data_IF_797671157603
#
_entry.id   IF_797671157603
#
_cell.length_a   1.000
_cell.length_b   1.000
_cell.length_c   1.000
_cell.angle_alpha   90.00
_cell.angle_beta   90.00
_cell.angle_gamma   90.00
#
_symmetry.space_group_name_H-M   'P 1'
#
loop_
_entity.id
_entity.type
_entity.pdbx_description
1 polymer ?
#
# COMPACT_ATOMS: atom_id res chain seq x y z
N UNK A 1 -22.49 -0.92 -3.86
CA UNK A 1 -21.42 -0.27 -3.17
C UNK A 1 -22.07 0.50 -2.26
N UNK A 2 -21.86 0.91 -1.40
CA UNK A 2 -21.98 2.69 -1.18
C UNK A 2 -20.43 2.86 -0.27
N UNK A 3 -20.63 4.58 -0.69
CA UNK A 3 -19.72 5.33 -0.10
C UNK A 3 -19.98 5.57 1.56
N UNK A 4 -18.62 4.62 2.12
CA UNK A 4 -18.81 5.38 3.93
C UNK A 4 -18.17 6.79 3.96
N UNK A 5 -19.46 7.68 4.90
CA UNK A 5 -19.32 9.08 5.40
C UNK A 5 -17.80 8.52 6.15
N UNK A 6 -17.33 10.33 6.41
CA UNK A 6 -16.31 10.36 7.24
C UNK A 6 -14.86 9.26 7.16
N UNK A 7 -14.45 8.34 6.17
CA UNK A 7 -13.87 7.69 6.14
C UNK A 7 -12.26 8.81 6.21
N UNK A 8 -11.54 8.63 6.78
CA UNK A 8 -9.86 8.93 6.18
C UNK A 8 -9.31 8.56 5.54
N UNK A 9 -9.50 8.09 4.55
CA UNK A 9 -9.10 7.79 3.00
C UNK A 9 -9.99 8.76 2.01
N UNK A 10 -9.72 8.83 1.11
CA UNK A 10 -10.30 9.27 -0.33
C UNK A 10 -11.91 8.99 -0.41
N UNK A 11 -11.27 7.37 -0.64
CA UNK A 11 -12.64 6.74 -0.62
C UNK A 11 -12.43 5.34 -0.22
N UNK A 12 -13.58 5.15 0.16
CA UNK A 12 -14.16 3.76 1.04
C UNK A 12 -15.36 3.61 0.97
N UNK A 13 -15.65 1.97 0.03
CA UNK A 13 -16.94 1.48 -0.63
C UNK A 13 -17.33 0.45 0.18
N UNK A 14 -18.35 0.22 0.97
CA UNK A 14 -18.62 -1.25 1.66
C UNK A 14 -20.11 -1.84 1.04
N UNK A 15 -20.25 -2.83 0.51
CA UNK A 15 -21.20 -3.58 0.33
C UNK A 15 -22.81 -2.97 1.49
N UNK A 16 -23.79 -2.76 1.10
CA UNK A 16 -25.07 -2.62 1.92
C UNK A 16 -24.71 -3.85 2.65
N UNK A 17 -25.33 -3.80 4.08
CA UNK A 17 -25.60 -4.61 4.94
C UNK A 17 -23.92 -5.34 5.30
N UNK A 18 -23.37 -5.34 5.18
CA UNK A 18 -21.27 -5.70 5.21
C UNK A 18 -21.26 -5.21 6.51
N UNK A 19 -20.86 -6.27 7.39
CA UNK A 19 -20.16 -6.06 9.03
C UNK A 19 -18.86 -6.15 9.44
N UNK A 20 -18.12 -5.17 9.88
CA UNK A 20 -16.58 -5.68 10.07
C UNK A 20 -16.32 -6.25 11.26
N UNK A 21 -17.59 -6.14 12.25
CA UNK A 21 -17.13 -6.40 13.43
C UNK A 21 -17.58 -8.22 13.32
N UNK A 22 -17.92 -8.59 11.72
CA UNK A 22 -17.94 -10.62 12.08
C UNK A 22 -16.29 -11.02 11.79
N UNK A 23 -15.86 -10.17 11.68
CA UNK A 23 -13.74 -10.43 10.95
C UNK A 23 -13.38 -10.37 12.39
N UNK A 24 -12.58 -11.37 13.24
CA UNK A 24 -11.62 -11.49 14.00
C UNK A 24 -10.24 -11.65 13.62
N UNK A 25 -10.15 -11.89 12.58
CA UNK A 25 -8.65 -11.91 12.07
C UNK A 25 -8.57 -11.39 10.60
N UNK A 26 -7.40 -11.61 10.15
CA UNK A 26 -6.82 -10.88 8.80
C UNK A 26 -5.96 -12.13 7.80
N UNK A 27 -6.06 -11.94 6.73
CA UNK A 27 -5.33 -12.44 5.63
C UNK A 27 -5.27 -11.39 4.73
N UNK A 28 -3.97 -11.21 4.27
CA UNK A 28 -3.15 -10.09 3.86
C UNK A 28 -2.44 -10.92 2.58
N UNK A 29 -3.27 -10.98 1.62
CA UNK A 29 -2.68 -11.02 -0.57
C UNK A 29 -1.54 -10.63 -0.42
N UNK A 30 -0.98 -10.89 -1.27
CA UNK A 30 0.75 -10.32 -2.07
C UNK A 30 0.29 -9.23 -2.87
N UNK A 31 1.09 -8.27 -2.57
CA UNK A 31 0.59 -6.80 -2.95
C UNK A 31 1.00 -6.65 -4.61
N UNK A 32 0.11 -6.24 -5.14
CA UNK A 32 -0.07 -5.88 -6.93
C UNK A 32 0.68 -4.63 -7.17
N UNK A 33 1.79 -4.00 -7.61
CA UNK A 33 1.96 -2.89 -8.11
C UNK A 33 2.22 -3.15 -9.28
N UNK A 34 1.54 -1.63 -9.58
CA UNK A 34 2.05 -0.80 -11.14
C UNK A 34 2.32 -0.10 -11.04
N UNK A 35 3.38 0.72 -12.28
CA UNK A 35 3.70 1.72 -12.02
C UNK A 35 2.56 2.85 -12.80
N UNK A 36 2.92 4.03 -12.61
CA UNK A 36 1.91 4.77 -13.56
C UNK A 36 2.37 4.74 -15.11
N UNK A 37 1.50 5.31 -16.08
CA UNK A 37 1.44 4.53 -17.74
C UNK A 37 2.78 5.55 -18.31
N UNK A 38 3.52 4.88 -18.77
CA UNK A 38 4.62 5.56 -19.48
C UNK A 38 5.77 6.05 -18.88
N UNK A 39 5.44 5.66 -17.34
CA UNK A 39 6.63 6.22 -16.16
C UNK A 39 8.02 5.55 -16.79
N UNK A 40 8.19 4.91 -16.99
CA UNK A 40 9.43 4.33 -17.80
C UNK A 40 10.25 5.02 -18.80
N UNK A 41 9.19 5.37 -19.55
CA UNK A 41 9.77 6.20 -20.92
C UNK A 41 10.09 7.52 -20.42
N UNK A 42 8.65 8.27 -20.01
CA UNK A 42 9.18 9.43 -19.23
C UNK A 42 10.47 10.08 -18.69
N UNK A 43 10.75 8.85 -17.88
CA UNK A 43 11.87 8.95 -16.92
C UNK A 43 12.98 8.38 -17.63
N UNK A 44 13.02 8.12 -18.62
CA UNK A 44 14.68 7.77 -19.27
C UNK A 44 14.72 8.71 -20.31
N UNK A 45 13.64 9.36 -20.67
CA UNK A 45 14.05 10.53 -21.83
C UNK A 45 14.39 11.76 -20.65
N UNK A 46 14.65 11.80 -20.02
CA UNK A 46 15.43 13.11 -19.15
C UNK A 46 16.08 12.70 -18.43
N UNK A 47 16.41 11.43 -18.08
CA UNK A 47 17.49 10.38 -17.26
C UNK A 47 18.99 10.48 -17.95
N UNK A 48 20.16 10.31 -17.44
CA UNK A 48 21.24 10.41 -18.13
C UNK A 48 21.56 8.95 -18.62
N UNK A 49 22.42 8.78 -19.25
CA UNK A 49 22.32 7.02 -19.37
C UNK A 49 22.39 6.09 -18.40
N UNK A 50 23.53 6.61 -17.45
CA UNK A 50 23.86 5.58 -16.22
C UNK A 50 22.56 5.67 -15.32
N UNK A 51 21.30 6.52 -15.88
CA UNK A 51 20.54 6.39 -14.56
C UNK A 51 19.02 6.24 -15.25
N UNK A 52 18.98 4.96 -16.61
CA UNK A 52 18.12 4.70 -16.87
C UNK A 52 17.83 3.48 -16.30
N UNK A 53 16.18 3.21 -16.54
CA UNK A 53 15.50 2.26 -15.81
C UNK A 53 15.75 1.19 -16.65
N UNK A 54 16.11 0.12 -16.47
CA UNK A 54 15.77 -1.01 -17.27
C UNK A 54 14.19 -1.70 -16.65
N UNK A 55 13.58 -3.00 -17.86
CA UNK A 55 12.83 -4.01 -16.92
C UNK A 55 13.00 -4.25 -16.12
N UNK A 56 14.00 -4.90 -15.80
CA UNK A 56 14.86 -5.47 -14.67
C UNK A 56 14.87 -4.39 -13.19
N UNK A 57 15.19 -3.27 -13.46
CA UNK A 57 14.99 -2.31 -12.00
C UNK A 57 13.54 -2.22 -11.69
N UNK A 58 12.21 -2.26 -13.13
CA UNK A 58 11.30 -2.09 -12.82
C UNK A 58 10.45 -3.08 -12.19
N UNK A 59 10.90 -4.37 -12.61
CA UNK A 59 10.42 -5.85 -11.82
C UNK A 59 11.00 -5.59 -10.19
N UNK A 60 12.43 -5.19 -10.22
CA UNK A 60 12.93 -5.31 -9.10
C UNK A 60 12.21 -4.34 -7.98
N UNK A 61 12.01 -2.73 -8.49
CA UNK A 61 11.29 -1.71 -7.99
C UNK A 61 9.84 -2.33 -7.63
N UNK A 62 9.07 -3.31 -8.12
CA UNK A 62 7.57 -3.99 -7.71
C UNK A 62 7.47 -4.80 -6.81
N UNK A 63 8.59 -5.87 -6.75
CA UNK A 63 9.27 -6.42 -5.94
C UNK A 63 8.97 -5.79 -4.67
N UNK A 64 10.16 -4.92 -4.59
CA UNK A 64 10.68 -4.21 -3.23
C UNK A 64 9.06 -4.02 -2.66
N UNK A 65 8.57 -2.94 -3.26
CA UNK A 65 7.61 -1.96 -3.14
C UNK A 65 6.42 -3.04 -2.07
N UNK A 66 6.13 -4.17 -2.91
CA UNK A 66 5.08 -5.04 -2.79
C UNK A 66 5.79 -5.55 -0.64
N UNK A 67 7.18 -5.94 -0.97
CA UNK A 67 7.15 -6.68 0.04
C UNK A 67 7.39 -5.65 1.35
N UNK A 68 8.04 -4.31 1.39
CA UNK A 68 7.55 -3.58 2.00
C UNK A 68 6.43 -2.76 2.50
N UNK A 69 5.51 -3.05 1.75
CA UNK A 69 4.15 -2.86 1.87
C UNK A 69 3.33 -3.86 2.61
N UNK A 70 3.87 -5.07 2.25
CA UNK A 70 3.29 -6.72 3.52
C UNK A 70 3.57 -6.19 4.73
N UNK A 71 5.16 -6.15 4.62
CA UNK A 71 5.93 -5.63 6.23
C UNK A 71 4.95 -5.07 7.03
N UNK A 72 5.31 -3.90 6.68
CA UNK A 72 4.36 -2.19 7.36
C UNK A 72 3.17 -2.38 7.45
N UNK A 73 2.29 -3.16 7.09
CA UNK A 73 0.80 -3.34 7.12
C UNK A 73 0.84 -4.61 8.14
N UNK A 74 1.68 -5.78 7.58
CA UNK A 74 1.13 -6.81 8.87
C UNK A 74 2.17 -6.45 10.34
N UNK A 75 3.21 -5.69 10.16
CA UNK A 75 3.65 -4.88 11.77
C UNK A 75 2.17 -4.38 12.53
N UNK A 76 1.40 -3.51 11.84
CA UNK A 76 0.18 -2.68 12.48
C UNK A 76 -0.66 -3.10 13.02
N UNK A 77 -1.15 -4.26 11.79
CA UNK A 77 -2.36 -5.08 11.73
C UNK A 77 -2.40 -5.88 12.77
N UNK A 78 -0.97 -6.70 12.78
CA UNK A 78 -0.98 -7.64 14.05
C UNK A 78 -0.35 -7.11 15.35
N UNK A 79 -0.70 -5.90 15.95
CA UNK A 79 -0.30 -4.81 17.44
C UNK A 79 -1.45 -5.57 17.92
N UNK A 80 -1.44 -5.47 19.66
CA UNK A 80 -1.67 -5.85 20.33
C UNK A 80 -3.58 -5.99 20.68
N UNK A 81 -3.90 -4.40 20.04
CA UNK A 81 -4.88 -4.22 19.79
C UNK A 81 -5.27 -4.69 18.28
N UNK A 82 -5.04 -4.97 17.54
CA UNK A 82 -5.10 -6.05 16.35
C UNK A 82 -5.80 -7.12 15.87
N UNK A 83 -5.88 -7.63 14.74
CA UNK A 83 -6.35 -9.02 14.71
C UNK A 83 -5.44 -9.62 14.30
N UNK A 84 -5.30 -11.08 14.79
CA UNK A 84 -4.61 -12.21 14.22
C UNK A 84 -4.25 -12.53 12.67
N UNK A 85 -3.67 -12.44 11.97
CA UNK A 85 -3.15 -12.78 11.07
C UNK A 85 -3.03 -14.09 10.92
N UNK A 86 -3.66 -14.50 9.59
CA UNK A 86 -3.68 -15.72 9.15
C UNK A 86 -3.26 -15.88 7.50
N UNK A 87 -2.86 -17.51 6.77
CA UNK A 87 -2.38 -17.23 5.66
C UNK A 87 -3.69 -18.16 4.83
N UNK A 88 -4.57 -17.93 5.59
CA UNK A 88 -5.98 -18.70 4.50
C UNK A 88 -7.45 -17.87 5.16
N UNK A 89 -8.28 -18.20 4.05
CA UNK A 89 -9.58 -17.48 4.03
C UNK A 89 -10.04 -18.48 5.50
N UNK A 90 -11.41 -17.94 5.59
CA UNK A 90 -12.05 -19.02 6.62
C UNK A 90 -13.60 -18.47 7.14
N UNK A 91 -13.82 -18.82 7.98
CA UNK A 91 -15.31 -18.09 8.81
C UNK A 91 -14.44 -17.14 9.64
N UNK A 92 -14.71 -16.38 9.75
CA UNK A 92 -13.99 -14.85 10.62
C UNK A 92 -13.00 -14.17 10.10
N UNK A 93 -12.44 -14.63 8.49
CA UNK A 93 -11.58 -14.00 7.83
C UNK A 93 -11.83 -12.77 7.42
N UNK A 94 -11.59 -11.45 7.57
CA UNK A 94 -11.31 -10.32 6.27
C UNK A 94 -9.96 -11.01 5.53
N UNK A 95 -10.15 -10.94 3.91
CA UNK A 95 -9.38 -10.96 3.25
C UNK A 95 -8.92 -9.21 2.71
N UNK A 96 -7.86 -9.43 2.34
CA UNK A 96 -7.21 -7.89 1.69
C UNK A 96 -6.32 -8.38 0.47
N UNK A 97 -7.03 -7.53 -0.03
CA UNK A 97 -6.30 -7.92 -1.49
C UNK A 97 -6.08 -6.31 -2.01
N UNK A 98 -4.19 -6.11 -1.88
CA UNK A 98 -3.78 -4.93 -2.02
C UNK A 98 -3.72 -4.69 -3.33
N UNK A 99 -3.28 -3.54 -3.63
CA UNK A 99 -2.70 -2.94 -4.88
C UNK A 99 -2.18 -1.63 -4.94
N UNK A 100 -0.81 -1.17 -5.28
CA UNK A 100 -0.32 0.02 -5.35
C UNK A 100 -0.50 0.25 -6.89
N UNK A 101 -1.36 0.88 -7.28
CA UNK A 101 -1.01 1.45 -9.00
C UNK A 101 -0.56 2.93 -8.71
N UNK A 102 -0.77 3.56 -10.21
CA UNK A 102 -0.19 4.64 -10.81
C UNK A 102 1.47 4.70 -10.26
N UNK A 103 2.05 3.93 -9.52
CA UNK A 103 3.47 5.02 -9.14
C UNK A 103 4.28 5.75 -10.14
N UNK A 104 5.22 6.52 -9.51
CA UNK A 104 5.76 7.45 -9.93
C UNK A 104 6.86 7.69 -9.15
N UNK A 105 8.05 7.24 -9.48
CA UNK A 105 9.01 7.53 -8.76
C UNK A 105 10.25 8.77 -9.25
N UNK A 106 10.25 9.55 -8.24
CA UNK A 106 10.96 11.07 -8.59
C UNK A 106 12.45 10.24 -8.67
N UNK A 107 13.17 9.43 -8.20
CA UNK A 107 14.62 9.36 -8.08
C UNK A 107 15.14 8.15 -7.69
N UNK A 108 14.57 6.99 -8.65
CA UNK A 108 15.12 5.61 -8.60
C UNK A 108 16.51 5.18 -8.00
N UNK A 109 16.70 4.41 -6.92
CA UNK A 109 18.13 4.30 -6.27
C UNK A 109 18.62 2.94 -7.55
N UNK A 110 18.92 3.21 -8.36
CA UNK A 110 19.67 1.95 -9.11
C UNK A 110 21.24 1.45 -8.71
N UNK A 111 21.38 1.57 -7.60
CA UNK A 111 22.47 0.95 -6.87
C UNK A 111 23.53 -0.33 -7.33
N UNK A 112 24.46 -0.17 -7.32
CA UNK A 112 25.84 -0.67 -7.51
C UNK A 112 25.51 -2.10 -6.68
N UNK A 113 26.17 -3.27 -7.49
CA UNK A 113 26.26 -4.15 -6.60
C UNK A 113 27.41 -4.20 -5.23
N UNK A 114 26.55 -4.32 -4.14
CA UNK A 114 27.24 -4.53 -3.21
C UNK A 114 26.84 -3.64 -2.14
N UNK A 115 26.39 -2.84 -2.04
CA UNK A 115 25.79 -1.62 -0.50
C UNK A 115 23.92 -2.28 -0.43
N UNK A 116 23.88 -2.62 0.90
CA UNK A 116 22.76 -3.00 1.63
C UNK A 116 21.32 -2.74 0.48
N UNK A 117 20.58 -3.45 0.67
CA UNK A 117 18.88 -3.39 0.02
C UNK A 117 18.17 -2.33 0.68
N UNK A 118 18.32 -0.95 0.69
CA UNK A 118 17.56 0.20 0.68
C UNK A 118 16.92 0.59 -0.94
N UNK A 119 15.70 0.08 -0.89
CA UNK A 119 14.94 0.46 -1.81
C UNK A 119 13.93 1.10 -1.29
N UNK A 120 14.00 2.40 -1.84
CA UNK A 120 12.91 2.71 -1.56
C UNK A 120 13.14 4.65 -2.44
N UNK A 121 13.05 4.61 -4.08
CA UNK A 121 13.09 6.01 -4.57
C UNK A 121 12.24 6.94 -4.07
N UNK A 122 12.42 8.27 -4.03
CA UNK A 122 10.90 9.46 -3.63
C UNK A 122 9.74 8.86 -4.56
N UNK A 123 8.87 8.32 -3.49
CA UNK A 123 7.35 7.80 -4.09
C UNK A 123 7.15 9.18 -4.72
N UNK A 124 6.88 10.02 -6.03
CA UNK A 124 6.83 11.17 -6.13
C UNK A 124 4.81 11.24 -5.91
N UNK A 125 4.15 9.78 -7.12
CA UNK A 125 3.06 9.71 -6.13
C UNK A 125 2.70 8.13 -6.49
N UNK A 126 1.54 7.90 -5.76
CA UNK A 126 1.10 6.34 -5.65
C UNK A 126 -0.42 6.32 -4.98
N UNK A 127 -1.09 5.53 -5.48
CA UNK A 127 -2.72 4.67 -5.07
C UNK A 127 -2.82 3.68 -4.49
N UNK A 128 -3.38 4.02 -3.38
CA UNK A 128 -3.61 2.48 -2.82
C UNK A 128 -4.96 2.53 -3.11
N UNK A 129 -5.44 1.21 -3.78
CA UNK A 129 -6.42 0.44 -3.86
C UNK A 129 -6.47 -0.89 -3.45
N UNK A 130 -7.45 -1.40 -2.55
CA UNK A 130 -7.63 -2.46 -1.79
C UNK A 130 -9.15 -3.00 -1.83
N UNK A 131 -9.04 -4.12 -2.55
CA UNK A 131 -10.49 -4.75 -1.87
C UNK A 131 -10.45 -6.18 -0.84
N UNK A 132 -11.53 -5.98 0.01
CA UNK A 132 -11.94 -6.42 0.60
C UNK A 132 -13.36 -7.88 0.66
N UNK A 133 -12.54 -9.10 1.07
CA UNK A 133 -13.38 -10.00 1.03
C UNK A 133 -13.70 -11.12 2.19
N UNK A 134 -14.97 -11.23 2.03
CA UNK A 134 -15.49 -12.38 3.23
C UNK A 134 -14.81 -13.57 3.22
N UNK A 135 -13.63 -13.84 3.78
CA UNK A 135 -12.89 -15.14 4.14
C UNK A 135 -13.57 -16.53 3.46
N UNK A 136 -14.85 -16.58 3.88
CA UNK A 136 -15.61 -18.01 4.05
C UNK A 136 -16.30 -17.84 2.60
N UNK A 137 -17.04 -17.09 1.93
CA UNK A 137 -17.60 -17.05 1.06
C UNK A 137 -17.25 -16.68 -0.37
N UNK A 138 -15.73 -15.45 -0.37
CA UNK A 138 -15.32 -14.58 -1.06
C UNK A 138 -15.50 -13.87 -1.46
N UNK A 139 -17.04 -13.57 -1.46
CA UNK A 139 -17.45 -12.17 -1.40
C UNK A 139 -16.51 -11.30 -1.75
N UNK A 140 -16.71 -10.46 -2.19
CA UNK A 140 -16.66 -8.74 -2.30
C UNK A 140 -17.15 -8.10 -1.35
N UNK A 141 -16.64 -7.51 0.02
CA UNK A 141 -17.66 -6.90 0.76
C UNK A 141 -17.31 -5.14 0.64
N UNK A 142 -15.82 -5.00 0.29
CA UNK A 142 -15.54 -3.16 0.28
C UNK A 142 -14.11 -2.72 -0.58
N UNK A 143 -14.20 -1.57 -1.25
CA UNK A 143 -12.66 -1.35 -1.64
C UNK A 143 -12.91 0.13 -0.99
N UNK A 144 -11.56 0.09 -0.95
CA UNK A 144 -10.41 1.43 -0.68
C UNK A 144 -9.75 2.00 -1.42
N UNK A 145 -9.66 3.33 -2.48
CA UNK A 145 -8.76 3.91 -2.93
C UNK A 145 -8.22 4.91 -2.30
N UNK A 146 -7.24 5.59 -2.16
CA UNK A 146 -6.40 6.67 -1.79
C UNK A 146 -4.84 6.82 -1.99
N UNK A 147 -5.69 7.90 -3.15
CA UNK A 147 -4.23 8.63 -3.56
C UNK A 147 -3.25 9.24 -2.34
N UNK A 148 -2.08 9.23 -2.66
CA UNK A 148 -0.60 9.89 -2.24
C UNK A 148 -0.09 10.52 -2.97
N UNK A 149 0.42 12.11 -2.77
CA UNK A 149 1.21 12.68 -3.47
C UNK A 149 2.59 13.10 -2.81
N UNK A 150 3.24 13.35 -3.11
CA UNK A 150 4.50 14.22 -2.26
C UNK A 150 4.22 15.50 -2.12
N UNK A 151 3.42 16.06 -2.73
CA UNK A 151 2.73 17.69 -2.59
C UNK A 151 2.18 18.25 -1.17
N UNK A 152 1.65 17.35 -0.40
CA UNK A 152 0.28 17.45 0.43
C UNK A 152 1.03 17.82 1.66
N UNK A 153 2.66 17.29 1.76
CA UNK A 153 3.05 17.68 3.30
C UNK A 153 3.88 18.57 3.12
N UNK A 154 3.69 19.60 2.44
CA UNK A 154 4.49 20.96 2.71
C UNK A 154 6.00 21.59 2.61
N UNK A 155 6.74 20.47 2.41
CA UNK A 155 8.08 20.67 2.49
C UNK A 155 8.98 20.33 1.80
N UNK A 156 9.39 20.87 0.64
CA UNK A 156 10.55 20.56 -0.56
C UNK A 156 11.78 20.17 0.62
N UNK A 157 11.95 18.96 0.71
CA UNK A 157 13.19 18.50 1.16
C UNK A 157 13.72 17.01 0.11
N UNK A 158 15.21 17.36 0.02
CA UNK A 158 16.54 17.28 -0.90
C UNK A 158 16.17 15.73 -0.50
N UNK A 159 15.26 14.71 -1.49
CA UNK A 159 15.46 13.22 -1.04
C UNK A 159 16.74 12.65 -1.08
N UNK A 160 17.12 11.84 -0.04
CA UNK A 160 17.63 10.90 0.23
C UNK A 160 17.12 9.49 -0.20
N UNK A 161 18.00 8.37 -0.52
CA UNK A 161 17.57 7.50 0.30
C UNK A 161 16.41 7.13 0.90
N UNK A 162 17.24 7.06 2.21
CA UNK A 162 16.69 7.41 3.45
C UNK A 162 15.27 7.94 3.84
N UNK A 163 15.36 9.13 3.22
CA UNK A 163 14.08 10.21 3.39
C UNK A 163 12.93 8.84 2.47
N UNK A 164 13.18 8.35 1.37
CA UNK A 164 12.27 8.01 0.76
C UNK A 164 11.59 6.33 1.29
N UNK A 165 12.16 5.77 2.19
CA UNK A 165 11.60 5.03 2.72
C UNK A 165 11.09 5.00 3.71
N UNK A 166 11.63 6.26 4.55
CA UNK A 166 10.38 6.63 5.77
C UNK A 166 8.93 7.35 5.23
N UNK A 167 9.10 7.95 4.22
CA UNK A 167 7.96 8.18 4.01
C UNK A 167 7.19 7.39 3.29
N UNK A 168 7.48 6.60 2.54
CA UNK A 168 6.87 5.00 2.05
C UNK A 168 5.82 4.23 3.03
N UNK A 169 6.94 4.04 4.39
CA UNK A 169 6.44 3.49 5.85
C UNK A 169 5.64 4.11 6.20
N UNK A 170 5.47 5.82 6.66
CA UNK A 170 5.09 6.34 6.96
C UNK A 170 3.46 6.26 6.30
N UNK A 171 2.97 6.26 4.97
CA UNK A 171 1.94 6.36 4.05
C UNK A 171 1.52 5.18 4.63
N UNK A 172 2.19 3.96 4.45
CA UNK A 172 1.57 2.87 4.71
C UNK A 172 1.44 2.46 5.67
N UNK A 173 1.95 3.13 7.14
CA UNK A 173 1.66 2.84 8.18
C UNK A 173 0.07 3.36 8.48
N UNK A 174 -0.17 4.90 7.95
CA UNK A 174 -1.29 5.36 7.85
C UNK A 174 -2.23 5.03 7.40
N UNK A 175 -2.11 4.36 6.21
CA UNK A 175 -3.33 3.07 5.56
C UNK A 175 -3.74 2.18 6.64
N UNK A 176 -2.55 1.56 7.57
CA UNK A 176 -2.78 0.41 8.16
C UNK A 176 -3.56 0.76 9.58
N UNK A 177 -3.05 2.11 10.07
CA UNK A 177 -4.00 2.73 10.94
C UNK A 177 -5.55 2.72 11.07
N UNK A 178 -5.52 3.54 9.75
CA UNK A 178 -7.33 4.24 9.34
C UNK A 178 -7.94 2.55 9.50
N UNK A 179 -7.42 1.16 8.63
CA UNK A 179 -8.13 0.66 8.47
C UNK A 179 -8.29 -0.19 9.78
N UNK A 180 -7.15 -0.18 10.64
CA UNK A 180 -7.31 -1.34 12.09
C UNK A 180 -8.03 -0.25 13.36
N UNK A 181 -8.46 0.62 12.50
CA UNK A 181 -9.24 1.77 13.43
C UNK A 181 -10.54 1.70 13.26
N UNK A 182 -10.90 1.71 12.12
CA UNK A 182 -12.63 1.27 11.79
C UNK A 182 -12.53 0.11 11.97
N UNK A 183 -11.75 -1.42 11.94
CA UNK A 183 -12.30 -2.42 12.55
C UNK A 183 -12.55 -2.28 13.93
N UNK A 184 -11.30 -1.36 14.74
CA UNK A 184 -11.69 -1.25 16.09
C UNK A 184 -13.00 -0.80 16.57
N UNK A 185 -13.57 -0.13 15.92
CA UNK A 185 -14.67 0.75 16.37
C UNK A 185 -15.60 -0.11 16.09
N UNK A 186 -15.79 -0.58 14.87
CA UNK A 186 -17.25 -1.64 14.39
C UNK A 186 -17.26 -2.82 15.37
N UNK A 187 -16.02 -3.60 16.13
CA UNK A 187 -16.00 -4.48 17.34
C UNK A 187 -16.41 -3.91 18.46
N UNK A 188 -16.61 -2.63 19.02
CA UNK A 188 -17.52 -2.02 20.42
C UNK A 188 -18.99 -1.85 20.47
N UNK A 189 -19.06 -1.70 19.18
CA UNK A 189 -21.01 -1.53 18.73
C UNK A 189 -21.59 -2.78 18.95
#
# INVERSE_FOLDING_TARGET
MTLMPNSKMAAWYMKPGADLSEYDKIALLDTYVSFAKHWQQNYNETASFQDQVSDKDMKKIRDNVAKEFASEMTKVLSTEDGRPMVSAGGTGVLILRPAIINLEISAPDLMTPGMSETFVASAGSMTLYMELFDGKTGDIIGKIIDPEAEDDAGMMQISSSVTNTADFDRIVKRWAQILNSHLAEVSKN
#
